data_IF_262841340947
#
_entry.id   IF_262841340947
#
_cell.length_a   1.000
_cell.length_b   1.000
_cell.length_c   1.000
_cell.angle_alpha   90.00
_cell.angle_beta   90.00
_cell.angle_gamma   90.00
#
_symmetry.space_group_name_H-M   'P 1'
#
loop_
_entity.id
_entity.type
_entity.pdbx_description
1 polymer ?
#
# COMPACT_ATOMS: atom_id res chain seq x y z
N UNK A 1 -10.11 16.60 -10.41
CA UNK A 1 -9.31 15.63 -10.82
C UNK A 1 -9.91 13.83 -10.87
N UNK A 2 -9.56 13.66 -12.06
CA UNK A 2 -10.08 12.03 -13.05
C UNK A 2 -8.61 11.25 -12.53
N UNK A 3 -8.27 10.22 -11.84
CA UNK A 3 -7.02 9.34 -12.09
C UNK A 3 -7.64 7.94 -12.39
N UNK A 4 -6.98 7.33 -13.17
CA UNK A 4 -7.43 6.16 -13.80
C UNK A 4 -6.10 5.55 -13.38
N UNK A 5 -6.94 3.92 -12.74
CA UNK A 5 -5.75 3.19 -12.52
C UNK A 5 -4.53 2.59 -13.66
N UNK A 6 -3.66 2.28 -12.92
CA UNK A 6 -2.96 1.28 -13.83
C UNK A 6 -3.47 0.09 -14.32
N UNK A 7 -3.81 -0.73 -13.27
CA UNK A 7 -4.35 -2.20 -13.10
C UNK A 7 -5.11 -2.54 -11.45
N UNK A 8 -5.22 -3.84 -11.17
CA UNK A 8 -5.87 -4.02 -10.31
C UNK A 8 -4.78 -5.53 -9.50
N UNK A 9 -5.53 -5.40 -8.66
CA UNK A 9 -4.60 -6.62 -7.36
C UNK A 9 -5.34 -8.01 -7.77
N UNK A 10 -4.55 -8.92 -7.21
CA UNK A 10 -5.26 -10.11 -7.14
C UNK A 10 -4.37 -11.37 -6.52
N UNK A 11 -5.47 -11.45 -5.06
CA UNK A 11 -4.57 -12.50 -4.19
C UNK A 11 -6.38 -13.41 -3.66
N UNK A 12 -5.99 -13.69 -2.51
CA UNK A 12 -6.79 -14.66 -1.62
C UNK A 12 -7.73 -14.06 -0.54
N UNK A 13 -7.34 -12.35 -0.04
CA UNK A 13 -7.73 -12.10 0.75
C UNK A 13 -9.43 -11.17 -0.15
N UNK A 14 -10.17 -11.59 0.93
CA UNK A 14 -11.54 -11.01 0.68
C UNK A 14 -11.96 -9.85 1.86
N UNK A 15 -11.32 -9.73 3.11
CA UNK A 15 -11.60 -8.47 4.23
C UNK A 15 -10.45 -8.30 4.70
N UNK A 16 -10.39 -7.01 5.12
CA UNK A 16 -9.10 -6.48 5.45
C UNK A 16 -8.78 -7.32 7.05
N UNK A 17 -7.25 -7.32 7.43
CA UNK A 17 -7.41 -8.25 8.64
C UNK A 17 -5.83 -7.36 9.09
N UNK A 18 -5.83 -7.10 10.60
CA UNK A 18 -4.80 -6.70 11.63
C UNK A 18 -4.32 -8.25 12.16
N UNK A 19 -2.84 -8.40 12.79
CA UNK A 19 -1.72 -8.47 11.78
C UNK A 19 -2.05 -9.40 10.66
N UNK A 20 -0.84 -9.62 9.54
CA UNK A 20 -1.02 -11.12 8.93
C UNK A 20 -0.46 -11.03 7.07
N UNK A 21 -0.36 -9.20 6.57
CA UNK A 21 -0.36 -8.64 5.26
C UNK A 21 1.15 -9.17 4.82
N UNK A 22 2.05 -9.54 6.06
CA UNK A 22 3.46 -9.91 6.02
C UNK A 22 4.26 -10.96 5.00
N UNK A 23 3.02 -12.30 4.84
CA UNK A 23 3.43 -12.90 3.90
C UNK A 23 1.93 -12.94 2.76
N UNK A 24 1.40 -12.12 2.48
CA UNK A 24 0.63 -12.03 1.88
C UNK A 24 0.90 -12.01 0.60
N UNK A 25 1.21 -13.13 -0.75
CA UNK A 25 1.70 -12.55 -1.88
C UNK A 25 0.30 -11.97 -2.85
N UNK A 26 1.05 -11.26 -3.72
CA UNK A 26 -0.25 -10.29 -4.77
C UNK A 26 -0.09 -10.30 -5.95
N UNK A 27 -0.71 -10.77 -7.02
CA UNK A 27 -0.14 -10.19 -8.23
C UNK A 27 -1.10 -9.18 -8.71
N UNK A 28 -0.18 -7.94 -8.97
CA UNK A 28 -0.59 -6.92 -9.58
C UNK A 28 -0.62 -7.33 -11.18
N UNK A 29 -1.94 -6.67 -11.76
CA UNK A 29 -2.24 -7.14 -12.86
C UNK A 29 -2.38 -5.77 -13.88
N UNK A 30 -1.37 -5.40 -14.61
CA UNK A 30 -1.35 -4.14 -14.93
C UNK A 30 -2.16 -3.71 -16.07
N UNK A 31 -2.51 -2.97 -16.73
CA UNK A 31 -3.35 -2.53 -18.32
C UNK A 31 -1.96 -3.04 -19.05
N UNK A 32 -2.73 -3.69 -19.41
CA UNK A 32 -1.50 -4.31 -21.31
C UNK A 32 -1.35 -2.98 -22.10
N UNK A 33 -1.90 -1.89 -22.42
CA UNK A 33 -1.37 -0.44 -22.88
C UNK A 33 0.02 -0.02 -21.91
N UNK A 34 0.17 -0.58 -21.14
CA UNK A 34 1.16 0.34 -19.71
C UNK A 34 2.43 -0.85 -19.87
N UNK A 35 2.23 -1.93 -20.47
CA UNK A 35 2.99 -3.27 -19.53
C UNK A 35 4.23 -2.61 -20.05
N UNK A 36 4.83 -2.14 -21.12
CA UNK A 36 6.49 -1.56 -21.86
C UNK A 36 6.77 -0.54 -20.34
N UNK A 37 5.70 0.16 -20.02
CA UNK A 37 6.36 0.59 -18.44
C UNK A 37 7.16 -0.23 -17.21
N UNK A 38 7.03 -1.90 -17.32
CA UNK A 38 7.77 -1.70 -16.30
C UNK A 38 8.92 -2.71 -16.93
N UNK A 39 9.86 -2.40 -18.25
CA UNK A 39 10.90 -2.46 -18.26
C UNK A 39 11.92 -1.84 -17.00
N UNK A 40 12.75 -3.01 -17.08
CA UNK A 40 13.97 -2.78 -15.88
C UNK A 40 12.91 -2.99 -14.58
N UNK A 41 11.89 -3.21 -14.41
CA UNK A 41 11.02 -3.26 -12.96
C UNK A 41 12.62 -4.69 -12.21
N UNK A 42 12.72 -5.42 -12.61
CA UNK A 42 12.95 -6.79 -11.98
C UNK A 42 14.59 -6.44 -12.04
N UNK A 43 15.31 -5.04 -11.69
CA UNK A 43 16.46 -4.96 -11.00
C UNK A 43 16.24 -4.25 -9.74
N UNK A 44 15.10 -4.05 -9.50
CA UNK A 44 14.91 -3.65 -7.95
C UNK A 44 14.29 -4.92 -7.41
N UNK A 45 14.58 -4.87 -6.10
CA UNK A 45 13.89 -6.04 -4.53
C UNK A 45 12.80 -5.32 -4.13
N UNK A 46 12.14 -4.28 -4.34
CA UNK A 46 11.63 -3.53 -3.50
C UNK A 46 11.09 -2.69 -4.88
N UNK A 47 9.56 -2.57 -4.73
CA UNK A 47 8.81 -1.42 -5.28
C UNK A 47 7.50 -0.94 -3.87
N UNK A 48 7.18 0.44 -4.13
CA UNK A 48 6.50 1.04 -3.85
C UNK A 48 4.91 1.15 -4.29
N UNK A 49 4.20 0.76 -3.86
CA UNK A 49 2.87 0.43 -4.81
C UNK A 49 1.80 1.73 -3.70
N UNK A 50 1.26 2.01 -4.83
CA UNK A 50 0.50 3.38 -4.60
C UNK A 50 -1.11 2.78 -5.12
N UNK A 51 -2.03 2.91 -4.40
CA UNK A 51 -3.60 2.19 -4.66
C UNK A 51 -4.06 3.18 -4.08
N UNK A 52 -5.64 2.78 -4.25
CA UNK A 52 -6.81 3.27 -4.11
C UNK A 52 -8.00 2.58 -3.42
N UNK A 53 -8.06 2.87 -1.83
CA UNK A 53 -8.64 1.85 -1.17
C UNK A 53 -10.24 1.92 -1.33
N UNK A 54 -10.53 1.57 -2.41
CA UNK A 54 -12.06 1.47 -2.73
C UNK A 54 -13.05 1.39 -2.17
N UNK A 55 -13.18 0.36 -1.23
CA UNK A 55 -14.04 -0.35 -0.53
C UNK A 55 -14.58 1.19 0.86
N UNK A 56 -13.41 1.57 1.11
CA UNK A 56 -13.57 2.43 2.33
C UNK A 56 -14.40 3.33 1.88
N UNK A 57 -15.72 4.19 2.83
CA UNK A 57 -16.61 4.80 2.20
C UNK A 57 -16.70 5.77 3.14
N UNK A 58 -15.93 5.74 4.64
CA UNK A 58 -16.20 6.91 5.85
C UNK A 58 -15.42 7.55 5.38
N UNK A 59 -15.12 8.63 6.09
CA UNK A 59 -14.21 10.04 6.07
C UNK A 59 -14.06 10.61 7.32
N UNK A 60 -13.03 10.33 8.34
CA UNK A 60 -13.01 11.16 9.63
C UNK A 60 -11.43 12.06 9.72
N UNK A 61 -11.46 12.97 10.25
CA UNK A 61 -10.49 13.97 10.05
C UNK A 61 -9.98 13.84 11.52
N UNK A 62 -10.56 13.02 12.42
CA UNK A 62 -9.59 12.25 13.70
C UNK A 62 -10.41 10.94 14.02
N UNK A 63 -9.18 9.85 14.55
CA UNK A 63 -9.97 8.57 15.46
C UNK A 63 -8.80 8.47 16.12
N UNK A 64 -9.15 6.81 16.51
CA UNK A 64 -8.01 6.17 17.25
C UNK A 64 -7.36 4.86 16.19
N UNK A 65 -6.03 5.62 16.05
CA UNK A 65 -5.24 4.34 14.65
C UNK A 65 -5.34 2.83 15.46
N UNK A 66 -6.03 2.03 14.21
CA UNK A 66 -6.16 0.69 14.49
C UNK A 66 -7.58 0.31 15.49
N UNK A 67 -8.47 1.61 15.58
CA UNK A 67 -9.47 1.16 16.62
C UNK A 67 -8.87 1.28 18.29
N UNK A 68 -7.77 1.43 18.64
CA UNK A 68 -6.90 1.27 19.62
C UNK A 68 -7.19 2.53 20.97
N UNK A 69 -8.06 1.94 21.64
CA UNK A 69 -8.49 3.05 22.17
C UNK A 69 -7.12 3.84 23.56
N UNK A 70 -6.36 2.97 23.70
CA UNK A 70 -5.06 3.51 24.30
C UNK A 70 -3.99 4.35 23.52
N UNK A 71 -4.15 4.70 22.14
CA UNK A 71 -3.83 5.71 21.42
C UNK A 71 -4.91 6.71 21.25
N UNK A 72 -3.78 7.87 21.48
CA UNK A 72 -4.78 8.86 21.67
C UNK A 72 -5.16 9.48 20.24
N UNK A 73 -6.04 9.96 20.27
CA UNK A 73 -7.61 10.24 19.57
C UNK A 73 -6.53 11.27 18.35
N UNK A 74 -5.71 11.31 17.69
CA UNK A 74 -5.40 11.90 16.81
C UNK A 74 -5.70 12.31 15.13
N UNK A 75 -5.28 12.92 14.68
CA UNK A 75 -5.62 13.58 13.04
C UNK A 75 -5.54 12.60 12.24
N UNK A 76 -6.14 12.54 11.16
CA UNK A 76 -6.22 11.43 9.93
C UNK A 76 -4.75 11.43 9.46
N UNK A 77 -4.21 12.67 9.08
CA UNK A 77 -2.82 12.41 8.34
C UNK A 77 -1.75 12.28 9.40
N UNK A 78 -2.17 12.50 10.65
CA UNK A 78 -0.93 12.10 11.87
C UNK A 78 -1.11 10.14 11.65
N UNK A 79 -2.08 9.53 10.74
CA UNK A 79 -1.77 8.29 11.12
C UNK A 79 -2.22 7.43 9.54
N UNK A 80 -1.76 6.50 9.43
CA UNK A 80 -2.01 5.58 7.67
C UNK A 80 -3.20 5.05 8.39
N UNK A 81 -4.45 5.57 8.17
CA UNK A 81 -5.69 5.03 8.29
C UNK A 81 -6.44 4.96 7.56
N UNK A 82 -7.65 4.16 6.84
CA UNK A 82 -8.30 4.59 5.43
C UNK A 82 -9.30 5.48 5.18
N UNK A 83 -9.64 5.99 6.69
CA UNK A 83 -10.54 6.78 6.79
C UNK A 83 -10.44 8.36 6.24
N UNK A 84 -9.76 8.46 5.17
CA UNK A 84 -9.51 9.82 4.81
C UNK A 84 -10.02 10.33 3.37
N UNK A 85 -9.86 11.85 3.51
CA UNK A 85 -10.15 12.56 2.47
C UNK A 85 -10.02 12.01 1.24
N UNK A 86 -8.57 11.69 0.75
CA UNK A 86 -8.39 11.10 -0.51
C UNK A 86 -7.87 9.65 0.13
N UNK A 87 -8.64 8.76 -0.29
CA UNK A 87 -8.13 7.07 0.52
C UNK A 87 -7.07 6.52 -0.90
N UNK A 88 -5.93 7.34 -0.94
CA UNK A 88 -4.51 6.74 -1.46
C UNK A 88 -4.02 6.08 -0.33
N UNK A 89 -3.34 5.23 -0.71
CA UNK A 89 -2.45 4.67 0.53
C UNK A 89 -1.15 4.00 -0.57
N UNK A 90 -0.46 3.47 0.57
CA UNK A 90 0.82 3.06 -0.19
C UNK A 90 1.58 2.08 0.41
N UNK A 91 2.30 0.90 -0.33
CA UNK A 91 3.29 -0.13 0.60
C UNK A 91 4.42 -0.28 -0.32
N UNK A 92 5.27 -0.08 0.32
CA UNK A 92 6.94 -0.60 0.46
C UNK A 92 6.82 -2.21 0.29
N UNK A 93 6.78 -2.92 -0.93
CA UNK A 93 6.62 -4.40 -0.69
C UNK A 93 8.24 -5.27 -1.43
N UNK A 94 8.34 -6.37 -0.85
CA UNK A 94 9.37 -7.08 -1.94
C UNK A 94 8.53 -7.56 -3.07
N UNK A 95 9.19 -7.51 -4.42
CA UNK A 95 9.20 -7.93 -5.65
C UNK A 95 10.10 -9.28 -5.84
N UNK A 96 8.62 -9.95 -5.95
CA UNK A 96 8.86 -11.58 -6.08
C UNK A 96 9.10 -11.89 -7.84
N UNK A 97 8.67 -11.39 -8.64
CA UNK A 97 8.75 -11.65 -10.23
C UNK A 97 7.97 -10.87 -10.66
N UNK A 98 8.29 -11.21 -12.32
CA UNK A 98 7.33 -10.37 -13.34
C UNK A 98 7.30 -11.08 -14.48
N UNK A 99 6.02 -11.00 -15.05
CA UNK A 99 5.71 -12.08 -16.18
C UNK A 99 4.80 -11.51 -16.90
N UNK A 100 5.51 -10.65 -18.54
CA UNK A 100 4.55 -9.79 -18.79
C UNK A 100 3.65 -8.81 -18.24
N UNK A 101 2.98 -8.48 -18.59
CA UNK A 101 2.43 -7.28 -17.92
C UNK A 101 1.66 -7.66 -16.31
N UNK A 102 2.25 -8.96 -15.42
CA UNK A 102 1.83 -9.19 -13.92
C UNK A 102 3.10 -8.90 -13.44
N UNK A 103 3.08 -8.60 -12.13
CA UNK A 103 4.53 -8.74 -10.92
C UNK A 103 3.90 -9.42 -9.84
N UNK A 104 4.50 -9.92 -9.34
CA UNK A 104 4.11 -10.94 -8.08
C UNK A 104 5.22 -10.13 -7.01
N UNK A 105 4.34 -9.43 -5.96
CA UNK A 105 4.86 -9.09 -5.02
C UNK A 105 4.35 -9.80 -3.28
N UNK A 106 5.05 -9.36 -2.47
CA UNK A 106 4.90 -10.69 -1.26
C UNK A 106 5.04 -8.98 -0.25
N UNK A 107 4.45 -8.87 0.53
CA UNK A 107 3.79 -8.01 2.14
C UNK A 107 2.75 -6.75 2.02
N UNK A 108 1.90 -6.97 0.62
CA UNK A 108 0.93 -5.80 0.38
C UNK A 108 -0.01 -6.20 1.46
N UNK A 109 -0.76 -4.84 1.77
CA UNK A 109 -1.92 -4.84 2.79
C UNK A 109 -3.51 -4.61 1.88
N UNK A 110 -2.99 -5.28 0.80
CA UNK A 110 -4.86 -4.86 0.19
C UNK A 110 -5.45 -6.33 0.11
N UNK A 111 -6.78 -5.65 -0.03
CA UNK A 111 -7.90 -6.94 -0.36
C UNK A 111 -7.43 -6.87 -2.14
N UNK A 112 -8.34 -8.69 -2.57
CA UNK A 112 -8.34 -8.36 -3.93
C UNK A 112 -9.23 -7.92 -4.76
N UNK A 113 -8.85 -7.69 -5.66
CA UNK A 113 -9.37 -6.30 -6.91
C UNK A 113 -9.39 -4.97 -6.38
N UNK A 114 -8.30 -4.56 -5.29
CA UNK A 114 -7.70 -3.20 -5.18
C UNK A 114 -7.41 -2.30 -6.05
N UNK A 115 -7.80 -1.28 -6.90
CA UNK A 115 -7.34 -0.85 -7.65
C UNK A 115 -6.04 -0.07 -7.64
N UNK A 116 -4.99 -0.54 -8.54
CA UNK A 116 -3.50 0.56 -8.40
C UNK A 116 -3.37 1.39 -9.01
N UNK A 117 -2.90 2.71 -8.52
CA UNK A 117 -2.77 3.71 -9.22
C UNK A 117 -1.57 3.80 -9.90
N UNK A 118 -0.21 3.60 -9.10
CA UNK A 118 0.76 3.80 -9.53
C UNK A 118 2.16 2.64 -8.80
N UNK A 119 2.66 2.25 -9.66
CA UNK A 119 4.40 1.61 -8.89
C UNK A 119 5.72 1.97 -9.25
N UNK A 120 6.50 2.84 -8.33
CA UNK A 120 7.50 2.68 -8.48
C UNK A 120 8.64 2.10 -7.82
N UNK A 121 10.25 2.15 -8.17
CA UNK A 121 11.28 1.61 -7.56
C UNK A 121 11.28 2.14 -6.38
N UNK A 122 11.45 1.42 -5.13
CA UNK A 122 12.56 1.71 -3.94
C UNK A 122 13.71 2.00 -4.11
N UNK A 123 13.96 3.28 -4.13
CA UNK A 123 15.82 4.06 -4.11
C UNK A 123 15.85 4.92 -2.27
N UNK A 124 17.14 3.88 -2.16
CA UNK A 124 17.21 4.39 -0.94
C UNK A 124 17.95 5.60 -0.30
N UNK A 125 18.35 6.17 -1.35
CA UNK A 125 18.71 7.92 -1.56
C UNK A 125 17.47 8.74 -1.89
N UNK A 126 16.41 7.89 -2.19
CA UNK A 126 15.35 9.33 -2.01
C UNK A 126 14.27 9.08 -0.68
N UNK A 127 14.37 7.57 -0.58
CA UNK A 127 13.03 6.98 0.53
C UNK A 127 13.81 6.40 1.50
N UNK A 128 15.08 6.21 2.12
CA UNK A 128 15.60 5.81 3.41
C UNK A 128 16.03 7.40 4.16
N UNK A 129 14.94 7.64 5.00
CA UNK A 129 15.47 8.35 6.22
C UNK A 129 16.24 7.70 7.51
N UNK A 130 17.43 7.84 7.70
CA UNK A 130 18.32 7.19 8.68
C UNK A 130 18.00 7.48 10.38
N UNK A 131 17.46 8.44 10.36
CA UNK A 131 17.23 9.33 11.61
C UNK A 131 15.87 9.47 11.77
N UNK A 132 15.06 9.14 11.20
CA UNK A 132 13.52 8.93 11.19
C UNK A 132 12.96 9.39 12.94
N UNK A 133 12.05 10.32 13.20
CA UNK A 133 11.63 10.38 14.47
C UNK A 133 9.83 9.98 14.04
N UNK A 134 8.92 9.07 15.37
CA UNK A 134 7.91 9.15 14.87
C UNK A 134 7.37 8.85 16.53
N UNK A 135 6.17 9.16 16.63
CA UNK A 135 5.65 9.08 18.14
C UNK A 135 6.11 7.94 19.06
N UNK A 136 5.89 8.27 20.02
CA UNK A 136 5.72 6.51 21.22
C UNK A 136 4.49 5.68 20.79
N UNK A 137 3.27 6.39 20.24
CA UNK A 137 1.77 5.33 20.33
C UNK A 137 2.13 4.69 19.16
N UNK A 138 3.14 4.62 18.17
CA UNK A 138 3.35 3.62 17.15
C UNK A 138 3.69 2.60 17.28
N UNK A 139 4.66 2.24 18.70
CA UNK A 139 5.01 1.17 18.82
C UNK A 139 3.98 0.07 19.65
N UNK A 140 2.56 0.81 19.74
CA UNK A 140 1.56 0.51 20.17
C UNK A 140 0.89 -0.10 19.45
N UNK A 141 0.98 0.05 17.65
CA UNK A 141 0.07 -0.40 16.87
C UNK A 141 0.74 -2.10 16.65
N UNK A 142 -0.04 -2.84 16.14
CA UNK A 142 0.56 -3.98 15.09
C UNK A 142 0.63 -3.95 13.79
N UNK A 143 1.63 -4.70 13.27
CA UNK A 143 1.99 -4.53 11.57
C UNK A 143 1.92 -5.97 11.07
#
# INVERSE_FOLDING_TARGET
>A
MTIKPLGTAKNGVSKPMLPGWKDVVTEIVIDKAYTDGLDGIEDYSHVIVVYWMDKEEECHLKHHPQGREEVSFIGIFACRCPQRPSRIALSTVELLSREGNTIKVKGLDIVNSTPILDVKPYTPQYDKVEKAKVPEWVDKLVF
#
